data_IF_996161403992
#
_entry.id   IF_996161403992
#
_cell.length_a   1.000
_cell.length_b   1.000
_cell.length_c   1.000
_cell.angle_alpha   90.00
_cell.angle_beta   90.00
_cell.angle_gamma   90.00
#
_symmetry.space_group_name_H-M   'P 1'
#
loop_
_entity.id
_entity.type
_entity.pdbx_description
1 polymer ?
#
# COMPACT_ATOMS: atom_id res chain seq x y z
N UNK A 1 -18.70 -12.38 -21.53
CA UNK A 1 -18.60 -10.69 -21.43
C UNK A 1 -19.66 -10.13 -21.01
N UNK A 2 -20.81 -10.49 -20.96
CA UNK A 2 -22.08 -9.83 -21.12
C UNK A 2 -22.72 -9.32 -19.61
N UNK A 3 -22.10 -9.63 -18.57
CA UNK A 3 -22.49 -9.52 -16.93
C UNK A 3 -22.18 -8.13 -16.26
N UNK A 4 -21.25 -6.76 -17.20
CA UNK A 4 -21.15 -5.84 -16.80
C UNK A 4 -22.11 -4.45 -16.54
N UNK A 5 -23.35 -5.42 -16.64
CA UNK A 5 -25.50 -4.71 -16.58
C UNK A 5 -25.89 -4.57 -14.85
N UNK A 6 -25.03 -5.55 -14.13
CA UNK A 6 -25.70 -5.02 -12.50
C UNK A 6 -25.12 -3.88 -12.03
N UNK A 7 -26.12 -2.91 -11.66
CA UNK A 7 -25.38 -1.68 -10.68
C UNK A 7 -24.58 -2.21 -9.80
N UNK A 8 -23.44 -1.70 -9.43
CA UNK A 8 -22.56 -2.14 -8.60
C UNK A 8 -22.73 -1.61 -7.24
N UNK A 9 -22.94 -2.72 -6.87
CA UNK A 9 -24.12 -2.95 -5.10
C UNK A 9 -23.09 -2.72 -4.34
N UNK A 10 -21.50 -2.57 -4.01
CA UNK A 10 -20.52 -2.38 -3.76
C UNK A 10 -20.04 -1.02 -2.96
N UNK A 11 -19.04 -1.32 -2.10
CA UNK A 11 -19.27 0.10 -0.79
C UNK A 11 -17.75 0.19 -1.49
N UNK A 12 -17.48 1.19 -2.07
CA UNK A 12 -16.42 2.46 -2.02
C UNK A 12 -15.65 2.69 -0.61
N UNK A 13 -14.59 1.79 -0.15
CA UNK A 13 -14.24 1.66 0.99
C UNK A 13 -13.17 3.12 0.83
N UNK A 14 -12.69 3.28 -0.25
CA UNK A 14 -11.30 4.53 -0.06
C UNK A 14 -11.93 5.95 -0.28
N UNK A 15 -13.28 5.19 -1.24
CA UNK A 15 -13.81 7.37 -0.72
C UNK A 15 -14.64 7.36 0.57
N UNK A 16 -14.65 6.43 1.59
CA UNK A 16 -15.33 6.61 2.70
C UNK A 16 -14.31 6.82 3.67
N UNK A 17 -13.05 6.46 3.72
CA UNK A 17 -11.68 6.91 4.46
C UNK A 17 -11.30 8.23 3.38
N UNK A 18 -11.37 8.77 2.51
CA UNK A 18 -11.38 10.00 2.43
C UNK A 18 -11.89 11.31 2.59
N UNK A 19 -13.57 10.69 2.73
CA UNK A 19 -14.59 11.41 3.14
C UNK A 19 -14.21 11.89 4.80
N UNK A 20 -14.05 10.81 5.47
CA UNK A 20 -13.67 10.91 6.52
C UNK A 20 -12.24 11.47 7.02
N UNK A 21 -11.47 11.28 6.26
CA UNK A 21 -9.90 11.93 6.53
C UNK A 21 -9.91 13.18 6.39
N UNK A 22 -10.55 13.75 5.58
CA UNK A 22 -11.16 15.12 5.20
C UNK A 22 -11.91 16.04 6.54
N UNK A 23 -12.64 15.08 7.42
CA UNK A 23 -13.69 15.78 8.14
C UNK A 23 -12.77 15.95 9.73
N UNK A 24 -12.45 17.13 10.28
CA UNK A 24 -12.12 17.29 11.44
C UNK A 24 -12.61 16.18 12.17
N UNK A 25 -13.61 15.36 12.24
CA UNK A 25 -14.25 14.96 13.73
C UNK A 25 -14.00 13.60 13.32
N UNK A 26 -14.38 12.77 11.76
CA UNK A 26 -14.79 11.95 11.80
C UNK A 26 -13.35 11.18 10.86
N UNK A 27 -12.66 12.02 11.32
CA UNK A 27 -11.02 11.55 10.85
C UNK A 27 -9.95 10.86 12.34
N UNK A 28 -10.82 11.01 13.28
CA UNK A 28 -10.23 10.49 14.44
C UNK A 28 -11.16 9.20 14.88
N UNK A 29 -11.64 9.07 13.87
CA UNK A 29 -12.47 7.29 13.86
C UNK A 29 -11.48 6.09 13.99
N UNK A 30 -12.01 5.47 15.07
CA UNK A 30 -11.27 4.15 14.78
C UNK A 30 -12.00 2.55 13.76
N UNK A 31 -12.36 3.19 12.86
CA UNK A 31 -13.25 2.67 12.20
C UNK A 31 -12.79 2.76 10.30
N UNK A 32 -11.81 3.44 10.43
CA UNK A 32 -11.12 3.80 8.87
C UNK A 32 -10.04 2.90 8.43
N UNK A 33 -11.26 1.75 8.12
CA UNK A 33 -10.72 0.47 7.46
C UNK A 33 -11.11 -0.17 6.06
N UNK A 34 -10.09 -0.74 5.18
CA UNK A 34 -10.37 -0.86 4.07
C UNK A 34 -9.96 -2.52 4.20
N UNK A 35 -10.89 -3.06 3.29
CA UNK A 35 -10.45 -4.90 3.59
C UNK A 35 -10.52 -5.51 2.15
N UNK A 36 -9.95 -6.12 1.79
CA UNK A 36 -9.96 -6.93 0.66
C UNK A 36 -10.33 -8.19 0.60
N UNK A 37 -10.67 -8.63 2.27
CA UNK A 37 -10.99 -10.02 2.04
C UNK A 37 -12.80 -10.44 2.34
N UNK A 38 -13.16 -10.89 1.39
CA UNK A 38 -14.43 -11.42 0.97
C UNK A 38 -14.78 -12.79 0.91
N UNK A 39 -14.95 -13.31 2.48
CA UNK A 39 -15.13 -14.87 2.35
C UNK A 39 -16.45 -15.44 1.64
N UNK A 40 -17.42 -14.80 0.78
CA UNK A 40 -18.13 -15.41 -0.05
C UNK A 40 -17.32 -15.34 -1.49
N UNK A 41 -16.06 -14.80 -1.98
CA UNK A 41 -15.94 -14.34 -3.18
C UNK A 41 -14.97 -15.82 -3.02
N UNK A 42 -14.04 -15.98 -2.13
CA UNK A 42 -12.41 -16.44 -2.12
C UNK A 42 -12.87 -17.34 -3.35
N UNK A 43 -13.51 -17.91 -3.53
CA UNK A 43 -13.69 -19.70 -4.63
C UNK A 43 -14.06 -18.60 -5.77
N UNK A 44 -14.32 -17.11 -6.12
CA UNK A 44 -14.16 -16.95 -7.44
C UNK A 44 -12.96 -16.17 -7.83
N UNK A 45 -11.70 -15.76 -7.24
CA UNK A 45 -10.68 -15.55 -7.35
C UNK A 45 -9.81 -16.56 -7.80
N UNK A 46 -8.83 -15.85 -8.65
CA UNK A 46 -7.88 -16.76 -8.99
C UNK A 46 -6.71 -17.03 -7.75
N UNK A 47 -6.79 -16.18 -7.02
CA UNK A 47 -5.77 -16.06 -6.07
C UNK A 47 -6.41 -15.19 -4.42
N UNK A 48 -6.33 -15.82 -3.48
CA UNK A 48 -7.18 -15.00 -2.07
C UNK A 48 -5.94 -13.61 -1.96
N UNK A 49 -6.58 -12.89 -1.63
CA UNK A 49 -5.87 -11.72 -1.43
C UNK A 49 -4.57 -11.41 0.28
N UNK A 50 -3.82 -11.33 -0.84
CA UNK A 50 -2.37 -11.42 0.56
C UNK A 50 -2.36 -10.16 1.08
N UNK A 51 -3.04 -8.79 0.89
CA UNK A 51 -2.70 -7.76 1.62
C UNK A 51 -4.61 -7.89 2.31
N UNK A 52 -4.64 -8.25 3.41
CA UNK A 52 -6.13 -8.41 3.97
C UNK A 52 -7.26 -7.75 4.37
N UNK A 53 -6.49 -6.64 5.08
CA UNK A 53 -6.59 -4.88 5.40
C UNK A 53 -6.03 -3.98 5.64
N UNK A 54 -5.85 -2.94 5.65
CA UNK A 54 -5.28 -1.74 6.40
C UNK A 54 -6.20 -0.77 7.30
N UNK A 55 -5.70 -0.41 8.03
CA UNK A 55 -6.66 0.53 8.91
C UNK A 55 -5.70 2.11 8.92
N UNK A 56 -6.25 2.97 8.73
CA UNK A 56 -5.79 4.26 8.77
C UNK A 56 -6.01 5.08 10.11
N UNK A 57 -5.32 5.71 10.48
CA UNK A 57 -5.64 6.33 11.68
C UNK A 57 -4.78 7.62 11.92
N UNK A 58 -5.18 9.12 12.22
CA UNK A 58 -4.63 10.46 12.43
C UNK A 58 -4.33 10.26 13.60
N UNK A 59 -2.87 10.91 13.73
CA UNK A 59 -2.45 11.22 15.73
C UNK A 59 -1.60 12.67 15.64
N UNK A 60 -2.00 13.23 16.65
CA UNK A 60 -1.28 14.59 17.28
C UNK A 60 -2.50 15.52 16.14
N UNK A 61 -3.81 15.13 15.49
CA UNK A 61 -5.09 16.06 15.00
C UNK A 61 -4.37 16.40 13.62
N UNK A 62 -2.96 15.79 12.99
CA UNK A 62 -3.06 15.78 11.33
C UNK A 62 -1.83 14.70 10.86
N UNK A 63 -1.33 13.63 12.07
CA UNK A 63 -0.38 12.99 11.10
C UNK A 63 -1.24 11.68 11.09
N UNK A 64 -1.09 10.96 9.65
CA UNK A 64 -1.67 10.12 8.97
C UNK A 64 -0.79 8.60 9.03
N UNK A 65 -1.09 7.61 9.46
CA UNK A 65 -1.03 6.41 9.83
C UNK A 65 -1.46 5.38 9.26
N UNK A 66 -1.20 4.28 8.32
CA UNK A 66 -1.46 3.57 7.62
C UNK A 66 -1.24 1.93 8.19
N UNK A 67 -1.97 1.16 9.00
CA UNK A 67 -1.26 -0.24 9.72
C UNK A 67 -1.72 -1.32 8.31
N UNK A 68 -1.42 -2.13 7.88
CA UNK A 68 -1.66 -2.96 7.58
C UNK A 68 -1.54 -4.41 7.56
N UNK A 69 -2.08 -5.24 7.51
CA UNK A 69 -2.07 -6.98 7.54
C UNK A 69 -1.86 -7.48 6.30
N UNK A 70 -0.76 -8.60 6.72
CA UNK A 70 -0.51 -8.91 5.23
C UNK A 70 -0.11 -10.68 5.69
N UNK A 71 -1.59 -11.55 5.46
CA UNK A 71 -1.32 -12.93 5.33
C UNK A 71 0.06 -13.85 4.92
N UNK A 72 -0.04 -13.30 4.02
CA UNK A 72 1.55 -14.36 3.18
C UNK A 72 2.23 -13.40 2.55
N UNK A 73 3.89 -13.08 2.57
CA UNK A 73 4.70 -12.62 1.90
C UNK A 73 5.81 -13.15 1.69
N UNK A 74 6.33 -13.58 0.05
CA UNK A 74 7.43 -13.42 -1.03
C UNK A 74 8.27 -12.32 0.05
N UNK A 75 9.50 -12.34 0.37
CA UNK A 75 10.43 -11.55 1.43
C UNK A 75 11.48 -10.90 0.48
N UNK A 76 11.58 -11.74 -0.09
CA UNK A 76 12.46 -11.19 -1.07
C UNK A 76 11.80 -10.43 -2.90
N UNK A 77 11.14 -11.09 -3.37
CA UNK A 77 10.35 -10.20 -4.38
C UNK A 77 9.49 -9.05 -3.92
N UNK A 78 8.41 -9.90 -3.09
CA UNK A 78 7.13 -9.48 -2.81
C UNK A 78 7.05 -7.75 -1.72
N UNK A 79 7.73 -8.69 -1.09
CA UNK A 79 7.69 -7.42 0.64
C UNK A 79 8.55 -6.06 0.09
N UNK A 80 9.37 -5.45 -0.38
CA UNK A 80 9.99 -4.21 -1.21
C UNK A 80 8.57 -3.18 -1.74
N UNK A 81 8.48 -4.17 -2.59
CA UNK A 81 6.60 -3.74 -3.73
C UNK A 81 6.02 -3.48 -2.78
N UNK A 82 5.20 -3.87 -1.66
CA UNK A 82 4.62 -3.94 -0.74
C UNK A 82 4.51 -2.88 -0.06
N UNK A 83 6.06 -2.66 0.90
CA UNK A 83 6.31 -1.48 1.59
C UNK A 83 6.16 0.07 0.82
N UNK A 84 6.89 -0.36 -0.40
CA UNK A 84 6.48 0.86 -1.53
C UNK A 84 4.76 1.28 -1.80
N UNK A 85 4.56 0.48 -1.89
CA UNK A 85 3.17 0.57 -2.18
C UNK A 85 1.95 1.35 -1.23
N UNK A 86 1.67 0.71 -0.11
CA UNK A 86 1.46 1.64 1.32
C UNK A 86 2.08 2.62 1.56
N UNK A 87 3.47 2.63 1.75
CA UNK A 87 4.08 3.99 2.04
C UNK A 87 3.33 5.13 0.97
N UNK A 88 3.45 5.00 -0.11
CA UNK A 88 3.41 5.83 -0.99
C UNK A 88 1.52 5.91 -0.96
N UNK A 89 0.84 5.16 -0.72
CA UNK A 89 -0.82 5.25 -0.68
C UNK A 89 -0.87 6.05 0.63
N UNK A 90 -0.12 6.09 1.51
CA UNK A 90 0.01 6.70 3.05
C UNK A 90 0.20 8.08 2.68
N UNK A 91 1.25 8.28 1.78
CA UNK A 91 1.63 9.82 1.11
C UNK A 91 0.85 10.00 0.34
N UNK A 92 0.17 9.55 -0.33
CA UNK A 92 -1.06 10.30 -1.33
C UNK A 92 -2.08 10.09 -0.63
N UNK A 93 -2.46 9.67 0.55
CA UNK A 93 -3.82 10.05 1.06
C UNK A 93 -3.22 11.27 2.16
N UNK A 94 -2.36 11.44 2.95
CA UNK A 94 -2.27 12.23 3.50
C UNK A 94 -2.18 13.63 2.83
N UNK A 95 -1.48 13.96 1.89
CA UNK A 95 -1.82 15.13 0.86
C UNK A 95 -2.82 15.12 0.57
N UNK A 96 -3.58 14.30 -0.26
CA UNK A 96 -4.97 14.38 -0.86
C UNK A 96 -6.33 15.25 0.23
N UNK A 97 -5.89 14.24 1.98
CA UNK A 97 -6.97 14.76 2.77
C UNK A 97 -6.05 16.07 3.13
N UNK A 98 -5.18 16.95 3.53
CA UNK A 98 -4.40 17.60 4.10
C UNK A 98 -4.18 17.63 5.13
N UNK A 99 -3.45 16.26 5.50
CA UNK A 99 -2.65 15.79 6.33
C UNK A 99 -1.24 15.25 5.87
N UNK A 100 -0.57 14.89 7.61
CA UNK A 100 0.95 15.00 6.52
C UNK A 100 1.24 12.85 7.16
N UNK A 101 1.97 12.39 6.07
CA UNK A 101 2.00 11.45 6.45
C UNK A 101 3.26 10.83 7.42
N UNK A 102 2.77 9.96 8.10
CA UNK A 102 3.67 9.94 9.36
C UNK A 102 4.26 8.77 9.43
N UNK A 103 3.81 7.37 9.35
CA UNK A 103 4.07 6.05 9.43
C UNK A 103 3.53 4.95 8.70
N UNK A 104 3.77 4.08 8.24
CA UNK A 104 3.34 2.74 7.86
C UNK A 104 3.74 1.65 8.76
N UNK A 105 2.78 1.01 9.50
CA UNK A 105 3.16 0.02 10.05
C UNK A 105 2.64 -1.48 9.51
N UNK A 106 3.69 -2.04 9.60
CA UNK A 106 3.33 -3.41 8.59
C UNK A 106 3.13 -4.89 9.40
N UNK A 107 2.42 -5.49 9.73
CA UNK A 107 1.86 -6.89 10.16
C UNK A 107 1.94 -7.95 8.73
N UNK A 108 2.67 -9.11 9.37
CA UNK A 108 3.09 -10.24 8.44
C UNK A 108 2.91 -11.59 8.89
N UNK A 109 2.15 -11.83 8.51
CA UNK A 109 1.49 -13.27 8.89
C UNK A 109 2.48 -14.52 8.60
N UNK A 110 2.50 -14.78 7.56
CA UNK A 110 3.54 -16.12 6.76
C UNK A 110 4.60 -14.98 6.20
N UNK A 111 5.98 -15.04 6.82
CA UNK A 111 7.13 -14.45 5.62
C UNK A 111 7.81 -15.20 5.21
N UNK A 112 7.77 -15.80 3.80
CA UNK A 112 8.78 -16.77 3.37
C UNK A 112 9.71 -16.24 2.08
N UNK A 113 10.90 -17.05 2.27
CA UNK A 113 12.33 -16.91 1.04
C UNK A 113 11.96 -18.49 0.38
N UNK A 114 11.36 -18.23 -0.88
CA UNK A 114 11.40 -19.06 -2.10
C UNK A 114 12.94 -19.83 -2.32
N UNK A 115 13.66 -21.34 -2.27
CA UNK A 115 14.42 -21.73 -2.00
C UNK A 115 15.76 -20.69 -3.47
N UNK A 116 15.12 -21.07 -4.50
CA UNK A 116 16.07 -20.32 -5.51
C UNK A 116 16.14 -18.95 -5.15
N UNK A 117 15.78 -18.38 -4.49
CA UNK A 117 16.12 -16.70 -4.05
C UNK A 117 17.08 -16.38 -2.96
N UNK A 118 17.52 -18.20 -2.76
CA UNK A 118 18.27 -17.83 -1.28
C UNK A 118 20.04 -17.23 -1.79
N UNK A 119 20.06 -17.48 -2.97
CA UNK A 119 21.67 -16.88 -3.15
C UNK A 119 21.74 -15.78 -4.06
N UNK A 120 20.35 -14.93 -4.39
CA UNK A 120 20.38 -13.76 -4.80
C UNK A 120 20.14 -12.98 -3.42
N UNK A 121 19.62 -13.26 -2.68
CA UNK A 121 19.33 -13.07 -1.17
C UNK A 121 20.88 -12.60 0.06
N UNK A 122 21.87 -13.72 -0.63
CA UNK A 122 23.11 -13.44 0.39
C UNK A 122 23.66 -12.70 -0.35
N UNK A 123 23.61 -12.57 -1.54
CA UNK A 123 23.98 -11.37 -2.39
C UNK A 123 23.67 -9.95 -1.60
N UNK A 124 22.36 -10.11 -1.25
CA UNK A 124 21.86 -8.35 -1.76
C UNK A 124 22.10 -8.11 -0.31
N UNK A 125 21.88 -9.07 0.92
CA UNK A 125 22.09 -8.70 2.20
C UNK A 125 24.01 -8.01 2.54
N UNK A 126 24.61 -8.27 1.83
CA UNK A 126 26.03 -7.81 1.24
C UNK A 126 26.30 -6.52 1.41
N UNK A 127 25.52 -5.83 0.51
CA UNK A 127 25.22 -4.44 -0.09
C UNK A 127 24.44 -3.36 1.34
N UNK A 128 25.45 -2.08 1.16
CA UNK A 128 24.93 -1.25 1.96
C UNK A 128 23.86 -0.14 1.86
N UNK A 129 22.92 -0.61 2.08
CA UNK A 129 21.77 0.70 1.65
C UNK A 129 22.01 1.80 1.60
N UNK A 130 21.54 2.04 0.46
CA UNK A 130 21.38 4.18 0.12
C UNK A 130 20.46 4.80 1.16
N UNK A 131 20.59 6.20 1.07
CA UNK A 131 19.43 6.55 1.71
C UNK A 131 18.25 6.58 1.05
N UNK A 132 17.19 6.89 2.04
CA UNK A 132 15.85 6.85 1.38
C UNK A 132 15.65 7.94 0.74
N UNK A 133 14.78 7.32 -0.29
CA UNK A 133 14.12 8.67 -1.20
C UNK A 133 13.18 9.60 -1.03
N UNK A 134 12.47 10.17 -1.42
CA UNK A 134 11.93 11.22 -0.88
C UNK A 134 10.73 11.17 -2.01
N UNK A 135 9.31 10.83 -1.17
CA UNK A 135 8.25 11.04 -2.60
C UNK A 135 8.01 12.68 -2.53
N UNK A 136 7.43 13.09 -3.86
CA UNK A 136 6.44 14.64 -3.93
C UNK A 136 5.34 14.65 -4.60
N UNK A 137 4.30 14.97 -4.11
CA UNK A 137 3.31 15.18 -4.67
C UNK A 137 2.59 16.48 -4.91
N UNK A 138 3.32 16.90 -5.69
CA UNK A 138 2.92 18.73 -6.85
C UNK A 138 1.90 19.15 -6.22
N UNK A 139 0.69 18.57 -6.85
CA UNK A 139 -0.88 19.42 -6.63
C UNK A 139 -1.62 18.38 -5.62
N UNK A 140 -2.61 18.77 -5.36
CA UNK A 140 -3.92 17.90 -4.95
C UNK A 140 -4.88 17.80 -5.82
N UNK A 141 -5.40 17.04 -6.44
CA UNK A 141 -6.01 16.81 -7.51
C UNK A 141 -8.05 16.93 -6.24
N UNK A 142 -8.85 16.99 -7.22
CA UNK A 142 -10.23 17.38 -6.56
C UNK A 142 -10.60 15.67 -6.10
N UNK A 143 -10.36 14.64 -7.56
CA UNK A 143 -10.58 13.27 -7.24
C UNK A 143 -9.46 12.60 -7.16
N UNK A 144 -10.02 11.52 -6.06
CA UNK A 144 -8.50 10.97 -5.99
C UNK A 144 -7.88 9.80 -7.39
N UNK A 145 -9.52 9.75 -8.45
CA UNK A 145 -8.88 9.33 -9.50
C UNK A 145 -8.16 9.57 -10.85
N UNK A 146 -8.29 11.37 -10.42
CA UNK A 146 -7.76 11.78 -11.10
C UNK A 146 -6.43 11.97 -11.18
N UNK A 147 -5.50 11.44 -9.98
CA UNK A 147 -4.14 11.24 -10.28
C UNK A 147 -3.62 11.19 -11.20
N UNK A 148 -2.04 11.45 -11.92
CA UNK A 148 -1.69 10.91 -13.07
C UNK A 148 0.19 10.78 -12.64
N UNK A 149 0.46 10.09 -13.53
CA UNK A 149 2.25 10.05 -13.29
C UNK A 149 2.85 11.21 -12.63
N UNK A 150 2.35 12.14 -13.45
CA UNK A 150 3.25 13.82 -13.59
C UNK A 150 2.80 14.67 -12.26
N UNK A 151 1.92 13.90 -11.53
CA UNK A 151 2.00 13.94 -10.39
C UNK A 151 3.13 14.18 -9.13
N UNK A 152 3.54 12.62 -9.41
CA UNK A 152 4.83 12.21 -8.60
C UNK A 152 5.96 12.63 -9.13
N UNK A 153 6.45 12.70 -8.45
CA UNK A 153 8.44 12.55 -8.09
C UNK A 153 8.44 12.22 -6.95
N UNK A 154 9.68 11.43 -7.38
CA UNK A 154 10.51 10.59 -6.80
C UNK A 154 12.26 11.49 -6.14
N UNK A 155 12.46 11.54 -5.43
CA UNK A 155 14.26 12.54 -5.42
C UNK A 155 14.71 11.52 -4.55
N UNK A 156 16.28 11.81 -5.25
CA UNK A 156 17.18 11.09 -4.32
C UNK A 156 17.52 9.14 -4.52
N UNK A 157 16.49 8.67 -5.64
CA UNK A 157 16.41 7.63 -5.60
C UNK A 157 17.88 6.76 -5.97
N UNK A 158 18.36 5.99 -4.95
CA UNK A 158 19.96 5.14 -5.66
C UNK A 158 19.14 3.78 -5.50
N UNK A 159 19.43 3.05 -6.28
CA UNK A 159 19.80 1.66 -6.61
C UNK A 159 21.30 0.74 -6.84
N UNK A 160 21.35 -0.04 -6.26
CA UNK A 160 22.31 -1.21 -6.25
C UNK A 160 21.79 -1.67 -8.37
N UNK A 161 22.67 -2.52 -8.83
CA UNK A 161 22.24 -3.62 -9.89
C UNK A 161 21.41 -4.47 -9.64
N UNK A 162 20.56 -4.15 -10.82
CA UNK A 162 19.59 -5.42 -10.59
C UNK A 162 20.11 -6.93 -10.12
N UNK A 163 19.60 -7.21 -9.13
CA UNK A 163 19.37 -8.90 -8.94
C UNK A 163 18.48 -9.75 -9.67
N UNK A 164 18.83 -10.58 -10.69
CA UNK A 164 18.05 -11.04 -11.51
C UNK A 164 17.69 -12.08 -10.63
N UNK A 165 15.85 -12.60 -10.68
CA UNK A 165 15.47 -14.03 -9.69
C UNK A 165 14.41 -13.90 -10.80
N UNK A 166 13.80 -15.64 -10.30
CA UNK A 166 12.88 -16.32 -11.33
C UNK A 166 11.53 -15.84 -10.29
N UNK A 167 10.59 -15.28 -10.80
CA UNK A 167 9.06 -15.33 -9.65
C UNK A 167 8.70 -16.93 -9.34
N UNK A 168 8.23 -17.29 -8.24
CA UNK A 168 8.05 -18.57 -8.35
C UNK A 168 6.12 -17.99 -7.84
N UNK A 169 5.40 -18.91 -9.02
CA UNK A 169 3.44 -18.69 -8.38
C UNK A 169 3.27 -19.91 -7.97
#
# INVERSE_FOLDING_TARGET
IDDLAHPFTGVDQLQQIIDALKDPVQRMSRRLIMTSWNPKQLNQMALPPCHVMCQFNVHDGNKLSCSMFQRSIDSILGLPFNIASYSFLTHLLAKHCGLEAYEFVYFIGNCHVYENAIDACKLQITREPYPFPTVYIEQVRENINDYCLDDFEIHNYQSHEAIKMKMVA
#
